data_IF_426480713098
#
_entry.id   IF_426480713098
#
_cell.length_a   1.000
_cell.length_b   1.000
_cell.length_c   1.000
_cell.angle_alpha   90.00
_cell.angle_beta   90.00
_cell.angle_gamma   90.00
#
_symmetry.space_group_name_H-M   'P 1'
#
loop_
_entity.id
_entity.type
_entity.pdbx_description
1 polymer ?
#
# COMPACT_ATOMS: atom_id res chain seq x y z
N UNK A 1 -12.85 -2.21 -15.14
CA UNK A 1 -13.99 -1.86 -15.72
C UNK A 1 -14.52 -1.09 -14.33
N UNK A 2 -14.89 -1.13 -12.81
CA UNK A 2 -14.70 -0.97 -11.54
C UNK A 2 -14.05 0.38 -11.07
N UNK A 3 -12.99 0.30 -11.51
CA UNK A 3 -12.23 1.66 -11.35
C UNK A 3 -12.23 2.83 -12.09
N UNK A 4 -12.55 2.34 -13.73
CA UNK A 4 -12.75 3.53 -14.85
C UNK A 4 -14.79 4.09 -14.32
N UNK A 5 -15.18 3.42 -13.84
CA UNK A 5 -16.51 3.93 -13.42
C UNK A 5 -16.85 4.51 -11.97
N UNK A 6 -15.86 4.31 -10.97
CA UNK A 6 -16.12 5.32 -9.37
C UNK A 6 -14.31 5.51 -9.25
N UNK A 7 -13.96 5.53 -9.78
CA UNK A 7 -12.29 5.83 -9.29
C UNK A 7 -11.83 6.50 -9.17
N UNK A 8 -13.07 7.99 -9.42
CA UNK A 8 -13.18 9.14 -9.63
C UNK A 8 -13.06 9.76 -8.17
N UNK A 9 -14.02 9.38 -7.40
CA UNK A 9 -14.46 9.63 -5.69
C UNK A 9 -14.72 8.52 -4.80
N UNK A 10 -13.67 7.41 -5.51
CA UNK A 10 -13.72 6.56 -4.72
C UNK A 10 -12.24 6.03 -4.35
N UNK A 11 -11.54 5.49 -3.57
CA UNK A 11 -10.28 4.79 -3.48
C UNK A 11 -10.09 3.62 -3.79
N UNK A 12 -9.52 3.03 -4.05
CA UNK A 12 -10.06 1.46 -4.95
C UNK A 12 -7.99 0.99 -4.68
N UNK A 13 -8.00 0.40 -3.19
CA UNK A 13 -6.92 -0.06 -2.82
C UNK A 13 -6.67 -1.43 -3.46
N UNK A 14 -5.34 -1.31 -3.88
CA UNK A 14 -5.33 -2.63 -4.27
C UNK A 14 -4.13 -3.52 -3.12
N UNK A 15 -4.74 -4.46 -2.67
CA UNK A 15 -4.02 -5.67 -2.08
C UNK A 15 -3.12 -6.55 -2.43
N UNK A 16 -4.44 -7.99 -2.83
CA UNK A 16 -3.92 -9.32 -3.17
C UNK A 16 -3.69 -9.50 -4.68
N UNK A 17 -3.96 -8.06 -5.12
CA UNK A 17 -3.81 -8.12 -7.05
C UNK A 17 -2.71 -7.48 -7.39
N UNK A 18 -1.53 -6.76 -6.40
CA UNK A 18 -0.66 -6.13 -6.45
C UNK A 18 0.51 -6.50 -5.74
N UNK A 19 -0.02 -7.48 -4.25
CA UNK A 19 1.57 -7.96 -3.47
C UNK A 19 2.59 -7.33 -3.19
N UNK A 20 2.04 -6.16 -3.07
CA UNK A 20 3.59 -4.99 -2.77
C UNK A 20 4.31 -5.52 -3.78
N UNK A 21 4.04 -5.66 -5.15
CA UNK A 21 4.97 -6.29 -6.23
C UNK A 21 5.16 -5.31 -7.49
N UNK A 22 6.40 -4.52 -7.77
CA UNK A 22 6.65 -3.82 -9.16
C UNK A 22 5.79 -4.06 -10.58
N UNK A 23 6.36 -4.91 -10.66
CA UNK A 23 5.75 -6.06 -11.96
C UNK A 23 4.20 -5.83 -12.17
N UNK A 24 3.39 -5.98 -10.96
CA UNK A 24 1.92 -6.65 -10.44
C UNK A 24 1.61 -5.06 -10.82
N UNK A 25 1.95 -4.20 -9.46
CA UNK A 25 1.50 -2.38 -9.55
C UNK A 25 1.93 -1.89 -11.18
N UNK A 26 3.03 -2.37 -11.65
CA UNK A 26 2.94 -1.54 -13.17
C UNK A 26 1.81 -1.92 -14.01
N UNK A 27 1.23 -3.68 -13.71
CA UNK A 27 0.16 -4.20 -14.39
C UNK A 27 -0.55 -3.55 -14.55
N UNK A 28 -1.50 -3.51 -13.02
CA UNK A 28 -2.61 -2.98 -12.68
C UNK A 28 -2.64 -1.04 -12.58
N UNK A 29 -2.06 -0.59 -12.91
CA UNK A 29 -1.63 0.99 -13.48
C UNK A 29 -1.99 0.67 -15.01
N UNK A 30 -1.21 -0.16 -15.48
CA UNK A 30 -1.57 0.07 -17.35
C UNK A 30 -2.59 -0.22 -17.54
N UNK A 31 -3.63 -1.88 -16.96
CA UNK A 31 -5.09 -1.84 -16.68
C UNK A 31 -5.94 -0.73 -16.33
N UNK A 32 -5.49 0.08 -15.49
CA UNK A 32 -6.43 1.20 -14.53
C UNK A 32 -7.31 0.29 -13.68
N UNK A 33 -6.71 -0.71 -12.66
CA UNK A 33 -7.28 -1.74 -12.04
C UNK A 33 -7.40 -1.21 -10.24
N UNK A 34 -6.60 -0.06 -10.70
CA UNK A 34 -6.72 0.62 -8.88
C UNK A 34 -6.66 1.74 -8.57
N UNK A 35 -6.59 2.64 -7.67
CA UNK A 35 -5.85 4.57 -7.52
C UNK A 35 -5.31 4.38 -6.25
N UNK A 36 -4.77 3.06 -5.63
CA UNK A 36 -3.89 3.00 -4.05
C UNK A 36 -3.45 1.48 -4.18
N UNK A 37 -2.41 1.99 -3.77
CA UNK A 37 -1.35 0.52 -2.63
C UNK A 37 -1.90 0.17 -1.60
N UNK A 38 -2.19 -0.60 -1.31
CA UNK A 38 -1.49 -1.43 0.09
C UNK A 38 -0.38 -1.86 0.13
N UNK A 39 0.70 -1.05 1.11
CA UNK A 39 1.78 -1.70 1.13
C UNK A 39 2.00 -2.36 2.29
N UNK A 40 2.49 -3.56 1.91
CA UNK A 40 3.16 -4.46 3.49
C UNK A 40 4.35 -4.87 2.91
N UNK A 41 5.20 -4.38 3.41
CA UNK A 41 6.49 -4.06 3.19
C UNK A 41 7.31 -5.46 3.43
N UNK A 42 6.69 -6.67 4.28
CA UNK A 42 7.27 -8.47 4.49
C UNK A 42 6.99 -8.55 3.38
N UNK A 43 5.82 -8.80 2.54
CA UNK A 43 5.28 -9.20 1.17
C UNK A 43 6.40 -9.47 -0.30
N UNK A 44 6.79 -7.78 -0.07
CA UNK A 44 8.26 -8.00 -0.95
C UNK A 44 9.29 -7.80 -0.21
N UNK A 45 9.42 -7.92 0.79
CA UNK A 45 10.77 -8.61 1.15
C UNK A 45 11.91 -7.72 1.85
N UNK A 46 12.21 -6.17 1.44
CA UNK A 46 13.20 -5.22 1.86
C UNK A 46 12.63 -4.42 1.48
N UNK A 47 13.14 -3.16 2.66
CA UNK A 47 12.75 -1.60 2.48
C UNK A 47 13.22 -1.11 1.39
N UNK A 48 13.79 -1.32 0.70
CA UNK A 48 14.56 -0.87 -0.78
C UNK A 48 13.14 -0.97 -1.91
N UNK A 49 13.11 -2.16 -1.90
CA UNK A 49 11.74 -2.52 -2.71
C UNK A 49 10.50 -2.06 -2.12
N UNK A 50 10.02 -1.68 -0.92
CA UNK A 50 9.03 -1.00 -0.65
C UNK A 50 9.47 0.19 -1.08
N UNK A 51 10.34 0.70 -0.68
CA UNK A 51 10.15 2.47 -1.44
C UNK A 51 10.54 2.39 -3.01
N UNK A 52 10.71 1.37 -3.37
CA UNK A 52 10.18 1.77 -4.95
C UNK A 52 9.31 1.15 -5.49
N UNK A 53 8.29 0.17 -4.83
CA UNK A 53 6.93 0.27 -5.05
C UNK A 53 5.59 1.03 -4.50
N UNK A 54 6.42 2.09 -3.64
CA UNK A 54 5.56 3.29 -3.60
C UNK A 54 6.47 4.29 -4.21
N UNK A 55 7.20 4.91 -4.60
CA UNK A 55 7.49 5.70 -5.61
C UNK A 55 7.20 5.29 -7.28
N UNK A 56 6.59 4.14 -7.29
CA UNK A 56 6.06 3.73 -8.57
C UNK A 56 4.88 4.02 -8.66
N UNK A 57 3.98 3.88 -7.32
CA UNK A 57 2.63 4.31 -7.45
C UNK A 57 2.24 5.82 -7.23
N UNK A 58 3.02 6.57 -6.76
CA UNK A 58 2.86 8.27 -6.78
C UNK A 58 3.24 8.64 -7.70
N UNK A 59 4.43 7.94 -8.60
CA UNK A 59 4.52 9.32 -9.69
C UNK A 59 3.74 8.48 -10.63
N UNK A 60 2.84 7.34 -10.55
CA UNK A 60 1.72 7.34 -11.48
C UNK A 60 0.17 7.85 -10.49
N UNK A 61 0.59 8.62 -10.17
CA UNK A 61 -1.16 9.50 -9.30
C UNK A 61 -1.77 8.66 -7.95
N UNK A 62 -0.72 7.42 -8.03
CA UNK A 62 -1.44 6.38 -7.16
C UNK A 62 -1.81 7.23 -5.84
N UNK A 63 -2.76 6.69 -4.94
CA UNK A 63 -2.76 6.73 -3.32
C UNK A 63 -1.99 5.49 -2.85
N UNK A 64 -1.31 5.37 -1.72
CA UNK A 64 -0.13 4.45 -0.56
C UNK A 64 -1.36 4.55 0.39
N UNK A 65 -1.90 2.95 1.11
CA UNK A 65 -1.88 3.03 2.61
C UNK A 65 -0.64 2.18 2.83
N UNK A 66 0.16 2.34 3.81
CA UNK A 66 1.03 1.30 4.88
C UNK A 66 -0.15 0.55 5.51
N UNK A 67 0.57 -0.59 5.58
CA UNK A 67 -0.47 -1.44 6.08
C UNK A 67 0.37 -2.78 7.44
N UNK A 68 -0.27 -2.95 8.33
CA UNK A 68 0.56 -4.35 9.40
C UNK A 68 -0.31 -5.30 8.49
N UNK A 69 0.38 -6.45 9.18
CA UNK A 69 -0.38 -8.00 8.84
C UNK A 69 -1.34 -8.72 10.10
N UNK A 70 -1.87 -9.51 9.69
CA UNK A 70 -3.09 -10.38 10.66
C UNK A 70 -1.98 -10.49 11.72
N UNK A 71 -0.90 -11.27 11.55
CA UNK A 71 0.13 -11.99 12.91
C UNK A 71 1.41 -10.29 13.28
N UNK A 72 1.27 -9.28 13.69
CA UNK A 72 2.14 -8.54 14.07
C UNK A 72 2.78 -8.90 15.53
N UNK A 73 3.82 -7.91 15.44
CA UNK A 73 4.97 -8.07 16.72
C UNK A 73 4.64 -6.55 17.27
N UNK A 74 5.58 -6.38 18.57
CA UNK A 74 5.38 -5.00 19.40
C UNK A 74 6.26 -4.44 18.25
N UNK A 75 6.75 -4.42 17.34
CA UNK A 75 7.63 -3.50 16.30
C UNK A 75 6.73 -2.30 15.71
N UNK A 76 7.31 -1.49 16.26
CA UNK A 76 5.91 0.11 14.86
C UNK A 76 6.84 0.65 13.89
N UNK A 77 7.87 0.20 13.45
CA UNK A 77 8.67 0.23 12.70
C UNK A 77 7.73 1.09 10.84
N UNK A 78 6.41 0.40 10.86
CA UNK A 78 5.57 0.58 9.53
C UNK A 78 4.72 2.16 10.13
N UNK A 79 5.06 2.64 11.39
CA UNK A 79 4.91 3.96 11.66
C UNK A 79 5.56 4.93 11.13
N UNK A 80 6.35 4.56 11.54
CA UNK A 80 7.95 5.50 10.40
C UNK A 80 7.90 5.72 9.45
N UNK A 81 7.83 4.31 8.67
CA UNK A 81 7.65 4.19 7.12
C UNK A 81 7.16 4.86 6.95
N UNK A 82 5.55 4.85 7.31
CA UNK A 82 4.52 5.54 6.54
C UNK A 82 4.70 7.13 6.53
N UNK A 83 5.41 7.58 7.65
CA UNK A 83 5.52 8.98 7.74
C UNK A 83 7.14 9.18 7.02
N UNK A 84 7.63 8.70 7.01
CA UNK A 84 9.24 8.55 5.70
C UNK A 84 9.02 8.44 4.84
N UNK A 85 7.48 7.78 3.88
CA UNK A 85 7.82 7.32 2.77
C UNK A 85 6.68 8.34 2.72
N UNK A 86 5.95 9.27 3.44
CA UNK A 86 4.68 10.73 3.15
C UNK A 86 3.53 9.72 2.44
N UNK A 87 2.93 8.30 2.98
CA UNK A 87 1.87 7.83 2.55
C UNK A 87 0.72 8.58 2.67
N UNK A 88 0.70 9.12 3.80
CA UNK A 88 -0.54 9.99 3.97
C UNK A 88 -1.90 9.06 4.44
N UNK A 89 -1.84 7.87 4.59
CA UNK A 89 -2.62 6.44 5.02
C UNK A 89 -2.25 5.32 5.50
N UNK A 90 -2.66 5.09 7.08
CA UNK A 90 -2.09 3.88 7.38
C UNK A 90 -3.05 2.95 7.76
N UNK A 91 -3.13 1.73 8.01
CA UNK A 91 -3.68 0.79 8.35
C UNK A 91 -3.19 -0.38 9.46
N UNK A 92 -3.55 0.31 10.76
CA UNK A 92 -2.53 -0.93 11.87
C UNK A 92 -3.65 -1.48 12.76
N UNK A 93 -5.27 -1.82 12.34
CA UNK A 93 -5.66 -2.28 12.70
C UNK A 93 -6.61 -1.09 14.00
N UNK A 94 -7.59 -2.02 14.44
CA UNK A 94 -8.56 -1.72 15.78
C UNK A 94 -7.64 -0.86 16.96
N UNK A 95 -8.22 0.33 17.35
CA UNK A 95 -7.56 0.78 18.66
C UNK A 95 -7.74 -0.06 19.94
N UNK A 96 -7.29 -1.43 19.52
CA UNK A 96 -7.39 -2.84 20.83
C UNK A 96 -6.42 -3.16 20.19
N UNK A 97 -5.95 -4.21 21.28
CA UNK A 97 -4.49 -5.46 21.58
C UNK A 97 -3.09 -4.14 21.03
N UNK A 98 -2.14 -5.18 21.99
CA UNK A 98 -1.08 -3.93 22.01
C UNK A 98 -0.20 -3.56 20.68
N UNK A 99 -0.22 -5.09 19.53
CA UNK A 99 0.23 -4.99 18.40
C UNK A 99 -0.33 -4.04 17.39
N UNK A 100 -0.93 -3.23 17.81
CA UNK A 100 -2.03 -2.26 16.68
C UNK A 100 -1.93 -0.86 17.21
#
# INVERSE_FOLDING_TARGET
KFCKEVGKDVQIVGDDLTVTNPVKIQEAINLGSANCLLLKVNQIGSISESIDAVKLSKQNGWGVMTSHRSGETEDFYIADLAVGLCTGEIKTGAPCRGER
#
